data_IF_560787036071
#
_entry.id   IF_560787036071
#
_cell.length_a   1.000
_cell.length_b   1.000
_cell.length_c   1.000
_cell.angle_alpha   90.00
_cell.angle_beta   90.00
_cell.angle_gamma   90.00
#
_symmetry.space_group_name_H-M   'P 1'
#
loop_
_entity.id
_entity.type
_entity.pdbx_description
1 polymer ?
#
# COMPACT_ATOMS: atom_id res chain seq x y z
N UNK A 1 23.19 6.88 -0.30
CA UNK A 1 24.77 7.41 -0.38
C UNK A 1 24.79 7.54 1.14
N UNK A 2 25.94 6.03 1.21
CA UNK A 2 26.62 6.60 2.54
C UNK A 2 28.20 6.78 1.81
N UNK A 3 28.98 7.40 2.27
CA UNK A 3 30.06 7.55 1.98
C UNK A 3 30.82 8.66 2.69
N UNK A 4 32.00 8.24 3.09
CA UNK A 4 32.82 9.74 3.70
C UNK A 4 33.34 10.67 2.48
N UNK A 5 33.48 11.83 2.90
CA UNK A 5 33.71 13.37 1.89
C UNK A 5 32.81 13.05 0.38
N UNK A 6 32.06 13.27 0.45
CA UNK A 6 30.51 13.19 -0.55
C UNK A 6 31.27 14.87 -0.67
N UNK A 7 30.63 14.77 -2.44
CA UNK A 7 31.63 16.03 -3.20
C UNK A 7 30.22 17.22 -2.78
N UNK A 8 28.84 17.11 -2.55
CA UNK A 8 27.79 18.16 -2.01
C UNK A 8 27.51 18.04 -0.42
N UNK A 9 26.85 19.09 0.06
CA UNK A 9 26.47 19.20 0.96
C UNK A 9 24.73 18.52 1.00
N UNK A 10 24.07 18.68 -0.36
CA UNK A 10 22.63 18.34 -0.33
C UNK A 10 22.75 17.02 -0.80
N UNK A 11 21.42 15.77 -0.51
CA UNK A 11 21.41 14.81 -1.09
C UNK A 11 20.88 14.18 -2.17
N UNK A 12 20.03 15.50 -2.83
CA UNK A 12 19.85 15.50 -4.04
C UNK A 12 21.21 15.67 -5.39
N UNK A 13 22.25 17.42 -5.37
CA UNK A 13 22.99 16.66 -5.10
C UNK A 13 24.33 15.91 -5.37
N UNK A 14 24.40 14.96 -4.74
CA UNK A 14 25.41 13.83 -4.17
C UNK A 14 24.84 12.91 -5.06
N UNK A 15 23.33 12.61 -5.22
CA UNK A 15 22.74 11.65 -6.83
C UNK A 15 22.81 12.40 -7.92
N UNK A 16 22.78 13.41 -7.86
CA UNK A 16 23.48 13.94 -9.59
C UNK A 16 25.23 13.48 -9.87
N UNK A 17 26.11 13.66 -8.82
CA UNK A 17 27.70 13.16 -8.82
C UNK A 17 27.21 12.01 -9.16
N UNK A 18 26.61 10.90 -8.48
CA UNK A 18 26.10 9.30 -8.43
C UNK A 18 26.30 9.26 -10.06
N UNK A 19 24.96 9.62 -10.09
CA UNK A 19 24.86 9.36 -11.93
C UNK A 19 25.71 9.65 -12.46
N UNK A 20 26.33 10.74 -12.35
CA UNK A 20 27.64 11.24 -13.17
C UNK A 20 28.99 9.93 -13.30
N UNK A 21 29.00 9.24 -12.07
CA UNK A 21 30.08 8.16 -12.09
C UNK A 21 29.30 7.12 -12.36
N UNK A 22 28.24 6.97 -12.98
CA UNK A 22 27.39 5.98 -13.88
C UNK A 22 26.71 5.05 -12.92
N UNK A 23 26.58 5.32 -11.48
CA UNK A 23 25.50 4.40 -11.00
C UNK A 23 23.94 5.14 -11.37
N UNK A 24 22.63 3.52 -11.29
CA UNK A 24 21.70 4.03 -11.79
C UNK A 24 20.59 4.66 -10.99
N UNK A 25 20.71 5.29 -11.08
CA UNK A 25 19.80 7.05 -10.55
C UNK A 25 18.29 7.27 -10.95
N UNK A 26 17.11 6.62 -10.64
CA UNK A 26 16.02 7.06 -10.72
C UNK A 26 15.98 8.29 -11.59
N UNK A 27 15.17 8.80 -12.81
CA UNK A 27 14.73 10.02 -13.12
C UNK A 27 14.02 10.92 -12.97
N UNK A 28 12.97 10.40 -12.14
CA UNK A 28 11.82 10.41 -11.33
C UNK A 28 11.60 11.54 -9.86
N UNK A 29 13.38 11.82 -9.69
CA UNK A 29 13.77 12.33 -8.47
C UNK A 29 13.72 14.05 -9.28
N UNK A 30 12.87 14.34 -7.84
CA UNK A 30 13.01 16.17 -8.04
C UNK A 30 13.19 16.82 -6.48
N UNK A 31 13.89 18.17 -7.00
CA UNK A 31 14.35 19.07 -5.47
C UNK A 31 13.30 20.14 -5.56
N UNK A 32 12.30 19.78 -4.60
CA UNK A 32 11.52 20.27 -4.11
C UNK A 32 11.77 22.34 -2.97
N UNK A 33 11.27 22.97 -3.51
CA UNK A 33 11.36 24.03 -2.80
C UNK A 33 10.40 24.90 -1.60
N UNK A 34 9.52 24.22 -2.18
CA UNK A 34 8.36 24.47 -1.01
C UNK A 34 7.53 23.57 -0.97
N UNK A 35 6.32 23.79 -0.03
CA UNK A 35 5.36 22.41 0.44
C UNK A 35 4.27 22.21 -1.25
N UNK A 36 3.96 23.58 -1.81
CA UNK A 36 3.54 23.55 -3.10
C UNK A 36 3.95 22.86 -4.32
N UNK A 37 5.15 22.75 -4.45
CA UNK A 37 6.14 22.04 -5.40
C UNK A 37 5.91 20.41 -4.50
N UNK A 38 5.86 20.01 -3.48
CA UNK A 38 5.72 18.65 -2.90
C UNK A 38 4.29 18.13 -3.45
N UNK A 39 3.02 19.14 -3.00
CA UNK A 39 1.85 18.66 -3.34
C UNK A 39 2.14 18.53 -5.15
N UNK A 40 2.47 19.45 -5.36
CA UNK A 40 2.49 19.76 -7.29
C UNK A 40 2.72 17.96 -7.96
N UNK A 41 3.99 17.72 -7.03
CA UNK A 41 4.54 15.99 -7.63
C UNK A 41 4.04 15.12 -7.19
N UNK A 42 3.21 15.45 -5.92
CA UNK A 42 2.66 13.59 -5.27
C UNK A 42 1.68 14.22 -6.48
N UNK A 43 0.55 15.25 -6.92
CA UNK A 43 -0.57 14.90 -7.29
C UNK A 43 0.18 14.26 -9.13
N UNK A 44 0.87 14.67 -9.15
CA UNK A 44 1.36 14.72 -10.95
C UNK A 44 1.88 13.13 -10.92
N UNK A 45 2.73 12.23 -9.84
CA UNK A 45 2.74 10.87 -9.70
C UNK A 45 1.72 10.01 -9.26
N UNK A 46 0.57 10.36 -8.53
CA UNK A 46 -0.54 9.84 -8.33
C UNK A 46 -0.84 9.06 -9.87
N UNK A 47 -1.36 10.06 -10.68
CA UNK A 47 -1.59 9.66 -12.09
C UNK A 47 -0.77 8.57 -12.90
N UNK A 48 0.75 9.68 -13.34
CA UNK A 48 1.58 9.42 -14.06
C UNK A 48 2.02 7.76 -13.57
N UNK A 49 2.35 7.78 -12.32
CA UNK A 49 3.19 6.18 -11.63
C UNK A 49 2.71 4.85 -12.83
N UNK A 50 1.45 5.14 -13.11
CA UNK A 50 1.12 3.96 -13.98
C UNK A 50 1.92 3.76 -15.42
N UNK A 51 2.21 4.73 -15.87
CA UNK A 51 3.46 5.05 -16.90
C UNK A 51 4.39 4.30 -16.64
N UNK A 52 5.00 4.31 -15.31
CA UNK A 52 6.31 3.67 -15.17
C UNK A 52 6.55 2.33 -15.23
N UNK A 53 7.80 1.90 -15.73
CA UNK A 53 8.18 0.45 -16.37
C UNK A 53 8.10 -0.72 -14.54
N UNK A 54 7.86 -0.11 -13.57
CA UNK A 54 8.11 -0.89 -12.62
C UNK A 54 6.55 0.13 -11.51
N UNK A 55 5.74 -0.68 -10.81
CA UNK A 55 5.11 -0.82 -9.82
C UNK A 55 5.31 -0.05 -9.05
N UNK A 56 4.82 1.36 -8.35
CA UNK A 56 5.03 1.91 -7.50
C UNK A 56 3.84 2.55 -6.61
N UNK A 57 3.95 2.15 -5.79
CA UNK A 57 3.10 2.80 -4.23
C UNK A 57 2.54 4.00 -3.83
N UNK A 58 4.60 4.89 -3.92
CA UNK A 58 4.35 6.17 -3.26
C UNK A 58 5.43 6.85 -3.01
N UNK A 59 5.75 7.87 -2.94
CA UNK A 59 6.77 8.15 -3.17
C UNK A 59 7.73 8.68 -1.78
N UNK A 60 8.99 8.74 -1.34
CA UNK A 60 9.94 9.27 -0.45
C UNK A 60 10.29 10.49 -0.31
N UNK A 61 10.01 11.12 0.38
CA UNK A 61 10.42 12.59 0.96
C UNK A 61 11.26 12.53 1.90
N UNK A 62 12.59 13.65 1.35
CA UNK A 62 13.91 13.27 2.14
C UNK A 62 13.98 14.84 2.51
N UNK A 63 14.79 15.06 3.82
CA UNK A 63 15.78 16.51 3.62
C UNK A 63 17.07 16.31 2.86
N UNK A 64 16.80 17.68 2.02
CA UNK A 64 18.39 17.56 1.24
C UNK A 64 19.07 17.93 2.18
N UNK A 65 19.28 18.90 2.87
CA UNK A 65 20.47 19.05 3.37
C UNK A 65 21.18 18.26 4.39
N UNK A 66 22.32 17.30 4.20
CA UNK A 66 23.07 16.35 4.80
C UNK A 66 23.55 17.30 6.38
N UNK A 67 23.80 18.12 6.45
CA UNK A 67 23.81 19.14 8.04
C UNK A 67 22.57 18.58 8.67
N UNK A 68 21.17 18.90 8.26
CA UNK A 68 19.80 18.69 9.01
C UNK A 68 19.38 17.10 9.26
N UNK A 69 19.93 16.49 7.94
CA UNK A 69 20.26 15.12 8.13
C UNK A 69 20.72 14.42 9.83
N UNK A 70 21.97 14.86 9.61
CA UNK A 70 22.56 14.43 11.04
C UNK A 70 22.03 14.82 12.09
N UNK A 71 21.44 16.16 12.44
CA UNK A 71 20.76 16.93 13.98
C UNK A 71 19.66 15.99 14.08
N UNK A 72 18.85 15.64 12.79
CA UNK A 72 17.26 15.29 13.22
C UNK A 72 17.04 13.76 13.43
N UNK A 73 18.89 12.75 12.87
CA UNK A 73 19.31 11.80 13.39
C UNK A 73 18.28 10.39 12.95
N UNK A 74 18.33 9.38 13.98
CA UNK A 74 17.50 8.59 13.25
C UNK A 74 16.61 7.71 15.17
N UNK A 75 15.84 7.74 14.41
CA UNK A 75 14.65 5.92 14.98
C UNK A 75 15.80 4.90 15.50
N UNK A 76 14.91 4.04 15.86
CA UNK A 76 15.45 2.77 16.05
C UNK A 76 15.59 1.72 15.18
N UNK A 77 14.28 1.96 14.35
CA UNK A 77 13.84 1.88 12.95
C UNK A 77 13.75 2.59 11.56
N UNK A 78 14.31 3.52 11.94
CA UNK A 78 13.95 4.61 10.26
C UNK A 78 14.38 6.26 10.90
N UNK A 79 15.08 6.64 9.67
CA UNK A 79 15.69 8.14 9.63
C UNK A 79 14.42 9.28 10.25
N UNK A 80 14.70 9.88 11.26
CA UNK A 80 13.55 11.41 11.03
C UNK A 80 13.69 12.37 9.79
N UNK A 81 14.78 11.81 9.53
CA UNK A 81 14.35 12.94 7.98
C UNK A 81 14.31 12.51 6.35
N UNK A 82 13.39 11.56 6.39
CA UNK A 82 12.49 10.84 5.80
C UNK A 82 11.07 10.36 5.74
N UNK A 83 10.18 10.88 4.84
CA UNK A 83 9.13 10.02 4.95
C UNK A 83 8.78 9.83 3.79
N UNK A 84 7.75 8.52 3.76
CA UNK A 84 7.04 7.71 3.04
C UNK A 84 5.79 8.48 2.68
N UNK A 85 5.27 8.64 1.40
CA UNK A 85 3.84 9.09 0.93
C UNK A 85 3.37 8.16 0.40
N UNK A 86 2.31 7.25 0.83
CA UNK A 86 1.96 6.22 0.03
C UNK A 86 0.50 6.72 -0.91
N UNK A 87 0.37 6.80 -2.58
CA UNK A 87 -0.77 6.82 -2.75
C UNK A 87 -1.80 5.94 -2.22
N UNK A 88 -3.07 6.40 -2.82
CA UNK A 88 -4.46 5.78 -2.24
C UNK A 88 -4.33 4.50 -3.03
N UNK A 89 -4.61 3.28 -2.11
CA UNK A 89 -4.70 2.32 -3.04
C UNK A 89 -5.47 2.07 -4.09
N UNK A 90 -5.29 0.80 -4.95
CA UNK A 90 -6.83 0.87 -5.94
C UNK A 90 -7.86 -0.13 -5.05
N UNK A 91 -8.69 0.51 -5.65
CA UNK A 91 -10.06 -0.54 -4.87
C UNK A 91 -10.74 -1.25 -6.40
N UNK A 92 -11.68 -2.19 -5.79
CA UNK A 92 -12.46 -2.86 -6.85
C UNK A 92 -13.49 -3.34 -5.97
N UNK A 93 -14.99 -3.37 -6.99
CA UNK A 93 -15.99 -3.99 -6.47
C UNK A 93 -16.42 -5.44 -6.74
N UNK A 94 -16.68 -6.45 -6.10
CA UNK A 94 -16.65 -7.74 -6.68
C UNK A 94 -17.38 -8.20 -5.37
N UNK A 95 -17.98 -10.12 -6.18
CA UNK A 95 -19.41 -10.38 -5.20
C UNK A 95 -18.63 -11.52 -4.10
N UNK A 96 -18.64 -11.47 -2.83
CA UNK A 96 -18.35 -12.67 -1.77
C UNK A 96 -19.22 -13.63 -2.09
N UNK A 97 -18.44 -14.95 -2.80
CA UNK A 97 -18.83 -15.95 -2.70
C UNK A 97 -18.84 -17.08 -1.55
N UNK A 98 -17.79 -16.93 -0.58
CA UNK A 98 -17.96 -17.83 0.28
C UNK A 98 -16.66 -17.10 1.29
N UNK A 99 -16.66 -17.69 2.46
CA UNK A 99 -15.55 -17.20 3.67
C UNK A 99 -14.52 -18.93 4.09
N UNK A 100 -13.25 -18.95 3.69
CA UNK A 100 -12.57 -19.74 4.39
C UNK A 100 -11.71 -19.49 5.56
N UNK A 101 -11.92 -20.38 5.86
CA UNK A 101 -10.38 -20.51 7.62
C UNK A 101 -9.56 -21.04 7.15
N UNK A 102 -8.30 -20.47 7.55
CA UNK A 102 -7.01 -20.98 7.42
C UNK A 102 -6.14 -20.94 8.50
N UNK A 103 -5.48 -21.66 9.05
CA UNK A 103 -4.61 -22.18 10.00
C UNK A 103 -3.17 -21.67 9.90
N UNK A 104 -2.82 -20.42 10.35
CA UNK A 104 -1.28 -20.05 10.24
C UNK A 104 -0.25 -21.21 10.69
N UNK A 105 0.87 -21.02 10.88
CA UNK A 105 1.95 -21.30 11.91
C UNK A 105 2.31 -21.50 12.61
N UNK A 106 1.55 -20.50 13.51
CA UNK A 106 1.34 -20.30 14.63
C UNK A 106 0.10 -20.35 15.37
N UNK A 107 -0.77 -21.50 14.65
CA UNK A 107 -1.85 -21.74 15.20
C UNK A 107 -2.86 -20.60 14.95
N UNK A 108 -2.39 -19.27 14.22
CA UNK A 108 -3.59 -18.36 14.31
C UNK A 108 -4.43 -18.79 12.96
N UNK A 109 -5.67 -18.37 12.85
CA UNK A 109 -6.89 -18.36 12.13
C UNK A 109 -7.04 -17.14 11.76
N UNK A 110 -7.21 -17.60 10.44
CA UNK A 110 -7.03 -15.97 9.53
C UNK A 110 -8.24 -17.03 7.99
N UNK A 111 -9.45 -15.50 8.39
CA UNK A 111 -10.57 -16.00 7.04
C UNK A 111 -10.16 -15.30 5.92
N UNK A 112 -10.55 -15.81 5.21
CA UNK A 112 -9.75 -15.42 3.86
C UNK A 112 -11.84 -15.82 3.32
N UNK A 113 -11.92 -14.16 2.57
CA UNK A 113 -13.03 -14.37 1.59
C UNK A 113 -12.19 -15.00 0.16
N UNK A 114 -13.26 -15.83 -0.07
CA UNK A 114 -13.32 -16.17 -1.73
C UNK A 114 -14.34 -15.34 -2.48
N UNK A 115 -14.26 -14.55 -3.55
CA UNK A 115 -14.57 -13.79 -4.64
C UNK A 115 -14.45 -14.12 -5.90
N UNK A 116 -15.51 -13.02 -6.72
CA UNK A 116 -15.68 -12.97 -8.16
C UNK A 116 -14.34 -12.88 -8.65
N UNK A 117 -13.55 -13.20 -9.40
CA UNK A 117 -12.76 -13.17 -10.00
C UNK A 117 -12.69 -11.60 -10.82
N UNK A 118 -11.98 -10.74 -10.33
CA UNK A 118 -11.94 -9.17 -10.44
C UNK A 118 -10.58 -8.66 -10.72
N UNK A 119 -10.16 -8.19 -11.59
CA UNK A 119 -9.05 -7.36 -12.16
C UNK A 119 -8.67 -6.50 -11.26
N UNK A 120 -7.48 -6.18 -10.38
CA UNK A 120 -7.28 -5.27 -9.40
C UNK A 120 -5.75 -4.92 -9.63
N UNK A 121 -5.29 -4.03 -9.63
CA UNK A 121 -3.74 -3.76 -9.96
C UNK A 121 -2.78 -4.52 -10.78
N UNK A 122 -3.68 -4.75 -11.91
CA UNK A 122 -3.08 -5.49 -13.45
C UNK A 122 -3.00 -6.85 -12.68
N UNK A 123 -3.38 -7.51 -11.75
CA UNK A 123 -3.75 -8.69 -10.90
C UNK A 123 -5.19 -9.18 -11.50
N UNK A 124 -5.42 -10.87 -11.44
CA UNK A 124 -6.79 -10.87 -11.29
C UNK A 124 -6.81 -11.49 -9.94
N UNK A 125 -7.76 -10.97 -8.78
CA UNK A 125 -7.75 -10.98 -6.82
C UNK A 125 -9.41 -11.82 -7.45
N UNK A 126 -9.16 -12.95 -6.64
CA UNK A 126 -9.88 -14.41 -6.19
C UNK A 126 -10.18 -14.67 -4.69
N UNK A 127 -9.19 -13.85 -4.34
CA UNK A 127 -9.12 -14.49 -2.52
C UNK A 127 -8.84 -13.48 -2.19
N UNK A 128 -9.55 -12.57 -0.89
CA UNK A 128 -8.28 -11.19 -0.02
C UNK A 128 -8.63 -12.08 1.04
N UNK A 129 -7.89 -11.29 2.34
CA UNK A 129 -7.88 -11.19 3.82
C UNK A 129 -9.27 -10.62 4.33
N UNK A 130 -9.59 -10.69 5.16
CA UNK A 130 -10.63 -10.30 6.17
C UNK A 130 -10.17 -10.26 7.61
N UNK A 131 -8.56 -10.44 7.62
CA UNK A 131 -7.71 -10.42 8.89
C UNK A 131 -8.32 -11.33 10.09
N UNK A 132 -9.22 -10.86 10.61
CA UNK A 132 -9.45 -11.33 11.94
C UNK A 132 -11.00 -11.64 12.62
N UNK A 133 -11.65 -11.94 13.07
CA UNK A 133 -12.97 -12.11 13.63
C UNK A 133 -13.44 -10.62 13.88
N UNK A 134 -12.95 -9.99 14.66
CA UNK A 134 -13.33 -8.51 14.54
C UNK A 134 -13.62 -7.39 13.01
N UNK A 135 -12.77 -7.71 12.01
CA UNK A 135 -13.43 -7.37 10.58
C UNK A 135 -14.21 -7.97 10.18
N UNK A 136 -14.94 -9.21 10.14
CA UNK A 136 -16.04 -9.45 9.83
C UNK A 136 -17.13 -9.43 10.31
N UNK A 137 -17.09 -9.11 11.98
CA UNK A 137 -18.32 -8.45 12.85
C UNK A 137 -18.55 -7.24 12.31
N UNK A 138 -17.30 -6.11 12.39
CA UNK A 138 -17.39 -4.93 11.93
C UNK A 138 -17.83 -4.55 10.45
N UNK A 139 -17.67 -5.13 9.63
CA UNK A 139 -18.34 -5.39 8.39
C UNK A 139 -19.75 -5.76 7.91
N UNK A 140 -19.94 -6.75 9.13
CA UNK A 140 -21.40 -7.44 8.62
C UNK A 140 -21.74 -7.91 7.31
N UNK A 141 -20.70 -8.63 7.07
CA UNK A 141 -20.67 -9.85 5.75
C UNK A 141 -21.67 -10.73 5.95
N UNK A 142 -22.21 -10.76 4.69
CA UNK A 142 -23.66 -11.79 4.13
C UNK A 142 -22.56 -12.36 3.12
N UNK A 143 -23.09 -13.65 2.65
CA UNK A 143 -22.45 -14.46 1.54
C UNK A 143 -23.66 -13.75 0.21
N UNK A 144 -22.81 -13.33 -0.54
CA UNK A 144 -23.11 -12.57 -2.09
C UNK A 144 -23.02 -11.13 -1.79
N UNK A 145 -22.81 -10.70 -0.75
CA UNK A 145 -22.35 -9.06 -0.67
C UNK A 145 -22.03 -8.48 -1.51
N UNK A 146 -21.62 -6.78 -2.20
CA UNK A 146 -20.63 -6.85 -3.15
C UNK A 146 -19.76 -6.08 -1.91
N UNK A 147 -18.20 -6.55 -1.99
CA UNK A 147 -17.47 -5.87 -1.20
C UNK A 147 -16.10 -5.57 -2.02
N UNK A 148 -15.84 -4.11 -1.41
CA UNK A 148 -14.80 -2.98 -1.86
C UNK A 148 -13.79 -4.25 -1.52
N UNK A 149 -12.50 -4.66 -2.21
CA UNK A 149 -11.50 -5.30 -2.15
C UNK A 149 -10.00 -3.80 -2.33
N UNK A 150 -9.54 -3.92 -1.86
CA UNK A 150 -8.02 -2.94 -1.94
C UNK A 150 -6.91 -3.84 -1.93
N UNK A 151 -6.02 -3.48 -3.13
CA UNK A 151 -4.48 -3.94 -2.92
C UNK A 151 -3.52 -2.98 -2.95
N UNK A 152 -3.05 -2.16 -1.80
CA UNK A 152 -1.69 -1.29 -1.93
C UNK A 152 -0.91 -2.23 -1.91
N UNK A 153 0.55 -1.40 -1.45
CA UNK A 153 1.80 -1.88 -1.20
C UNK A 153 1.84 -3.29 -0.72
N UNK A 154 1.11 -3.58 -0.19
CA UNK A 154 0.75 -5.18 0.36
C UNK A 154 0.72 -6.30 -0.73
N UNK A 155 1.23 -7.20 -1.10
CA UNK A 155 1.12 -8.19 -2.01
C UNK A 155 -0.60 -8.63 -2.14
N UNK A 156 -0.69 -9.18 -0.47
CA UNK A 156 -2.23 -9.72 -0.19
C UNK A 156 -3.57 -8.35 0.05
N UNK A 157 -4.43 -9.00 -0.92
CA UNK A 157 -5.85 -8.45 -0.74
C UNK A 157 -5.99 -8.42 0.34
N UNK A 158 -7.27 -7.52 0.56
CA UNK A 158 -7.70 -7.08 1.54
C UNK A 158 -9.29 -6.79 1.68
N UNK A 159 -10.42 -6.96 2.13
CA UNK A 159 -11.79 -6.57 1.92
C UNK A 159 -11.73 -5.35 3.06
N UNK A 160 -12.38 -4.24 2.27
CA UNK A 160 -12.11 -2.94 3.10
C UNK A 160 -13.71 -2.17 3.36
N UNK A 161 -14.66 -2.90 2.76
CA UNK A 161 -15.88 -2.13 3.38
C UNK A 161 -17.05 -3.09 2.25
N UNK A 162 -17.78 -3.31 2.57
CA UNK A 162 -19.15 -3.93 1.86
C UNK A 162 -19.96 -2.48 1.28
N UNK A 163 -20.41 -2.84 0.07
CA UNK A 163 -21.36 -1.84 -0.69
C UNK A 163 -23.16 -1.96 0.01
N UNK A 164 -23.41 -1.67 1.09
CA UNK A 164 -24.76 -1.69 1.70
C UNK A 164 -25.61 -1.48 1.10
N UNK A 165 -25.52 -0.73 -0.28
CA UNK A 165 -26.61 -0.17 -0.76
C UNK A 165 -27.18 -1.30 -2.19
N UNK A 166 -25.97 -1.84 -2.74
CA UNK A 166 -26.05 -2.68 -3.41
C UNK A 166 -26.78 -4.49 -3.08
N UNK A 167 -26.61 -4.40 -1.56
CA UNK A 167 -27.62 -6.22 -1.21
C UNK A 167 -28.85 -5.71 -1.29
N UNK A 168 -29.02 -7.16 -1.65
CA UNK A 168 -30.31 -7.87 -2.78
C UNK A 168 -31.04 -8.22 -1.08
N UNK A 169 -32.37 -7.78 -1.22
CA UNK A 169 -33.21 -8.51 -0.32
C UNK A 169 -33.22 -10.08 -0.26
N UNK A 170 -32.95 -11.03 -0.89
CA UNK A 170 -32.12 -12.18 -0.73
C UNK A 170 -30.69 -11.97 -0.47
N UNK A 171 -30.60 -11.51 0.60
CA UNK A 171 -29.26 -12.08 0.90
C UNK A 171 -28.77 -13.64 1.92
N UNK A 172 -27.77 -13.80 1.08
CA UNK A 172 -27.51 -15.11 1.67
C UNK A 172 -27.25 -15.12 2.83
N UNK A 173 -26.61 -16.05 4.17
CA UNK A 173 -26.30 -16.03 5.65
C UNK A 173 -24.58 -15.21 6.31
N UNK A 174 -25.48 -14.57 7.15
CA UNK A 174 -24.08 -14.05 7.89
C UNK A 174 -23.33 -14.89 8.22
N UNK A 175 -21.84 -14.06 7.57
CA UNK A 175 -20.51 -14.83 7.82
C UNK A 175 -20.10 -14.85 9.72
N UNK A 176 -19.90 -15.58 10.28
CA UNK A 176 -19.40 -15.60 11.69
C UNK A 176 -18.44 -16.28 11.47
N UNK A 177 -17.34 -16.36 12.49
CA UNK A 177 -16.19 -16.51 12.75
C UNK A 177 -16.30 -18.09 13.32
N UNK A 178 -15.77 -18.86 12.85
CA UNK A 178 -15.46 -20.26 13.33
C UNK A 178 -15.24 -20.62 15.49
N UNK A 179 -16.05 -21.46 15.57
CA UNK A 179 -15.57 -21.68 16.82
C UNK A 179 -14.73 -23.17 17.72
N UNK A 180 -14.79 -23.32 16.47
CA UNK A 180 -13.96 -24.99 16.32
C UNK A 180 -12.60 -24.72 15.31
N UNK A 181 -11.32 -24.95 15.88
CA UNK A 181 -10.45 -25.08 14.71
C UNK A 181 -10.87 -26.28 13.48
N UNK A 182 -10.88 -25.59 12.14
CA UNK A 182 -11.04 -26.15 11.09
C UNK A 182 -9.73 -27.12 10.87
#
# INVERSE_FOLDING_TARGET
LLGENLPAEGHYENLQAARAWGFKIPDVIRKCQSLQDIFDYIAYWDVERKNLPVATDGIVLKVNSLRQQRNLGFTSKSPRWAIAYKFQAERAETRLNSVSFQVGRTGTVTPVANLEPVLLAGTVVKRASLHNADIIEGLDLHIGDQVYVEKGGEIIPKIVGVNVEARSMLMGDKVRFIRVCP
#
